data_IF_551521734488
#
_entry.id   IF_551521734488
#
_cell.length_a   1.000
_cell.length_b   1.000
_cell.length_c   1.000
_cell.angle_alpha   90.00
_cell.angle_beta   90.00
_cell.angle_gamma   90.00
#
_symmetry.space_group_name_H-M   'P 1'
#
loop_
_entity.id
_entity.type
_entity.pdbx_description
1 polymer ?
#
# COMPACT_ATOMS: atom_id res chain seq x y z
N UNK A 1 21.47 -71.52 -25.40
CA UNK A 1 21.66 -72.04 -26.68
C UNK A 1 20.52 -72.28 -27.30
N UNK A 2 20.26 -71.55 -28.04
CA UNK A 2 19.29 -71.66 -29.40
C UNK A 2 17.90 -72.51 -29.57
N UNK A 3 17.40 -71.77 -30.42
CA UNK A 3 16.31 -71.94 -30.92
C UNK A 3 14.95 -70.60 -31.40
N UNK A 4 15.19 -70.10 -32.47
CA UNK A 4 14.29 -69.48 -33.60
C UNK A 4 12.77 -69.62 -33.48
N UNK A 5 12.75 -68.55 -33.81
CA UNK A 5 11.44 -68.19 -34.97
C UNK A 5 10.17 -68.73 -34.99
N UNK A 6 9.22 -68.33 -34.58
CA UNK A 6 7.84 -68.14 -35.73
C UNK A 6 6.77 -67.74 -35.24
N UNK A 7 6.10 -66.56 -34.90
CA UNK A 7 4.74 -66.12 -35.83
C UNK A 7 3.94 -64.77 -35.77
N UNK A 8 3.99 -63.94 -36.59
CA UNK A 8 2.83 -63.42 -36.86
C UNK A 8 2.08 -62.05 -35.82
N UNK A 9 2.31 -61.17 -36.37
CA UNK A 9 1.32 -59.97 -36.92
C UNK A 9 1.17 -59.15 -37.58
N UNK A 10 0.73 -58.86 -39.03
CA UNK A 10 -0.09 -57.86 -39.74
C UNK A 10 0.36 -56.19 -39.04
N UNK A 11 0.91 -55.83 -40.11
CA UNK A 11 0.81 -54.76 -39.74
C UNK A 11 -0.06 -54.47 -40.48
N UNK A 12 -1.09 -53.41 -40.02
CA UNK A 12 -2.64 -52.25 -40.86
C UNK A 12 -1.81 -51.49 -40.86
N UNK A 13 -2.05 -50.86 -41.98
CA UNK A 13 -1.79 -49.97 -42.54
C UNK A 13 -2.94 -48.84 -42.16
N UNK A 14 -2.99 -47.78 -41.12
CA UNK A 14 -4.10 -47.40 -41.23
C UNK A 14 -3.19 -46.21 -41.21
N UNK A 15 -3.05 -45.17 -42.24
CA UNK A 15 -3.02 -43.96 -42.75
C UNK A 15 -4.19 -42.98 -42.25
N UNK A 16 -3.91 -42.72 -40.85
CA UNK A 16 -4.72 -41.05 -40.53
C UNK A 16 -3.46 -40.33 -40.73
N UNK A 17 -3.53 -39.63 -41.72
CA UNK A 17 -2.54 -38.19 -41.95
C UNK A 17 -3.30 -37.28 -40.71
N UNK A 18 -3.00 -36.74 -40.07
CA UNK A 18 -3.46 -35.69 -39.08
C UNK A 18 -3.28 -34.36 -39.72
N UNK A 19 -3.95 -33.71 -40.42
CA UNK A 19 -3.65 -32.55 -41.07
C UNK A 19 -3.70 -31.68 -40.25
N UNK A 20 -2.86 -31.24 -39.12
CA UNK A 20 -2.70 -29.74 -38.65
C UNK A 20 -2.84 -28.36 -38.91
N UNK A 21 -4.04 -28.10 -39.35
CA UNK A 21 -4.46 -26.94 -39.88
C UNK A 21 -4.10 -26.00 -38.52
N UNK A 22 -2.55 -25.86 -39.41
CA UNK A 22 -2.14 -23.92 -38.68
C UNK A 22 -2.95 -23.07 -38.87
N UNK A 23 -4.27 -23.05 -38.44
CA UNK A 23 -5.20 -21.72 -38.53
C UNK A 23 -4.85 -20.85 -37.76
N UNK A 24 -3.52 -20.62 -37.71
CA UNK A 24 -2.89 -19.38 -37.11
C UNK A 24 -3.24 -17.47 -37.38
N UNK A 25 -4.83 -17.60 -37.45
CA UNK A 25 -5.34 -16.40 -37.32
C UNK A 25 -5.87 -16.03 -35.90
N UNK A 26 -5.34 -15.82 -34.79
CA UNK A 26 -5.48 -15.13 -33.88
C UNK A 26 -5.61 -13.63 -34.28
N UNK A 27 -6.30 -13.35 -35.03
CA UNK A 27 -6.43 -12.04 -34.49
C UNK A 27 -6.49 -11.56 -33.31
N UNK A 28 -5.88 -10.98 -33.24
CA UNK A 28 -5.41 -9.94 -32.14
C UNK A 28 -5.91 -8.58 -32.42
N UNK A 29 -7.27 -8.70 -31.29
CA UNK A 29 -7.98 -7.34 -31.03
C UNK A 29 -7.41 -6.17 -31.19
N UNK A 30 -7.61 -5.25 -31.77
CA UNK A 30 -6.97 -4.04 -31.68
C UNK A 30 -6.56 -3.33 -30.63
N UNK A 31 -5.39 -3.27 -30.36
CA UNK A 31 -4.71 -2.14 -28.91
C UNK A 31 -5.73 -1.41 -28.32
N UNK A 32 -6.49 -1.29 -27.72
CA UNK A 32 -7.71 -0.45 -27.09
C UNK A 32 -7.26 -0.18 -26.02
N UNK A 33 -7.08 1.77 -25.87
CA UNK A 33 -7.20 2.93 -24.59
C UNK A 33 -8.57 2.68 -24.14
N UNK A 34 -8.85 2.11 -22.76
CA UNK A 34 -9.76 2.39 -22.26
C UNK A 34 -10.20 2.60 -20.71
N UNK A 35 -10.45 3.77 -20.93
CA UNK A 35 -10.28 4.91 -19.63
C UNK A 35 -11.44 3.76 -18.46
N UNK A 36 -11.13 3.05 -17.53
CA UNK A 36 -11.88 2.68 -16.15
C UNK A 36 -12.22 3.71 -15.56
N UNK A 37 -11.81 4.57 -14.98
CA UNK A 37 -11.62 5.32 -14.00
C UNK A 37 -11.22 6.63 -13.65
N UNK A 38 -11.93 7.32 -13.05
CA UNK A 38 -11.27 9.21 -13.03
C UNK A 38 -11.73 9.55 -11.66
N UNK A 39 -10.63 10.37 -11.10
CA UNK A 39 -11.01 11.74 -10.27
C UNK A 39 -12.26 12.58 -10.81
N UNK A 40 -13.21 13.21 -10.54
CA UNK A 40 -13.80 14.34 -11.03
C UNK A 40 -13.53 15.77 -10.30
N UNK A 41 -12.51 15.67 -9.42
CA UNK A 41 -11.92 16.92 -8.78
C UNK A 41 -10.58 17.01 -9.64
N UNK A 42 -10.44 18.54 -9.85
CA UNK A 42 -9.28 19.10 -10.27
C UNK A 42 -8.43 19.09 -9.07
N UNK A 43 -6.85 18.15 -9.45
CA UNK A 43 -6.19 18.19 -8.27
C UNK A 43 -4.45 18.46 -9.25
N UNK A 44 -4.20 18.99 -8.65
CA UNK A 44 -2.70 19.57 -9.80
C UNK A 44 -1.40 18.49 -9.02
N UNK A 45 -0.92 17.33 -9.93
CA UNK A 45 -0.66 16.33 -9.57
C UNK A 45 1.18 16.53 -9.61
N UNK A 46 1.88 16.15 -8.48
CA UNK A 46 3.31 16.03 -8.81
C UNK A 46 3.80 15.04 -9.01
N UNK A 47 3.84 13.63 -8.59
CA UNK A 47 3.91 12.15 -8.79
C UNK A 47 2.43 11.24 -8.36
N UNK A 48 2.93 10.17 -8.70
CA UNK A 48 1.91 9.46 -8.90
C UNK A 48 2.54 7.58 -8.84
N UNK A 49 2.01 7.10 -7.77
CA UNK A 49 2.54 5.32 -7.53
C UNK A 49 1.54 4.84 -7.41
N UNK A 50 2.04 3.33 -7.17
CA UNK A 50 0.86 2.91 -6.73
C UNK A 50 1.58 2.01 -5.53
N UNK A 51 0.23 2.06 -4.48
CA UNK A 51 0.47 1.45 -3.21
C UNK A 51 0.35 0.01 -2.92
N UNK A 52 0.75 -0.88 -2.56
CA UNK A 52 0.08 -2.48 -2.84
C UNK A 52 0.01 -2.65 -1.43
N UNK A 53 -1.07 -3.65 -1.03
CA UNK A 53 -1.36 -4.01 0.42
C UNK A 53 -1.59 -5.49 -0.25
N UNK A 54 -1.16 -6.69 -0.08
CA UNK A 54 -1.54 -7.41 -0.95
C UNK A 54 -2.40 -7.78 -2.03
N UNK A 55 -3.82 -8.12 -1.50
CA UNK A 55 -4.67 -8.00 -3.03
C UNK A 55 -5.47 -7.01 -3.27
N UNK A 56 -5.01 -5.62 -2.13
CA UNK A 56 -5.53 -4.44 -2.70
C UNK A 56 -4.42 -3.39 -3.12
N UNK A 57 -4.73 -2.35 -3.99
CA UNK A 57 -4.04 -1.30 -5.13
C UNK A 57 -4.71 -0.13 -4.57
N UNK A 58 -3.94 0.47 -4.53
CA UNK A 58 -4.31 1.69 -4.13
C UNK A 58 -3.32 3.00 -5.15
N UNK A 59 -4.13 3.90 -5.37
CA UNK A 59 -3.25 5.10 -6.37
C UNK A 59 -2.94 5.71 -5.21
N UNK A 60 -1.32 6.37 -4.85
CA UNK A 60 -0.77 7.34 -4.17
C UNK A 60 -0.17 8.33 -4.91
N UNK A 61 -1.10 9.66 -4.58
CA UNK A 61 -0.75 10.60 -5.35
C UNK A 61 -0.40 11.91 -4.80
N UNK A 62 0.56 12.76 -4.70
CA UNK A 62 1.01 13.93 -4.57
C UNK A 62 0.72 15.16 -5.07
N UNK A 63 -0.02 16.06 -4.22
CA UNK A 63 -0.40 17.55 -5.16
C UNK A 63 0.09 18.57 -4.67
N UNK A 64 -0.08 19.53 -5.54
CA UNK A 64 0.36 21.04 -5.22
C UNK A 64 0.48 21.82 -3.63
N UNK A 65 -0.60 21.38 -3.26
CA UNK A 65 -0.96 21.85 -1.90
C UNK A 65 -0.22 20.95 -1.03
N UNK A 66 0.84 20.47 -0.99
CA UNK A 66 1.29 19.23 -0.26
C UNK A 66 1.10 18.13 0.81
N UNK A 67 -0.25 17.46 -0.29
CA UNK A 67 -0.84 16.52 0.46
C UNK A 67 -0.46 15.39 -0.22
N UNK A 68 -0.39 13.82 0.54
CA UNK A 68 -0.79 12.67 -0.57
C UNK A 68 -2.11 12.01 -0.33
N UNK A 69 -2.47 11.77 -1.02
CA UNK A 69 -3.68 11.08 -1.34
C UNK A 69 -3.88 9.82 -1.91
N UNK A 70 -4.63 8.68 -1.02
CA UNK A 70 -5.03 7.36 -2.02
C UNK A 70 -6.63 7.34 -2.69
N UNK A 71 -5.98 6.83 -3.63
CA UNK A 71 -7.21 6.45 -4.33
C UNK A 71 -7.57 4.77 -4.36
N UNK A 72 -8.43 4.35 -4.63
CA UNK A 72 -8.83 2.90 -5.72
C UNK A 72 -9.73 2.75 -6.04
N UNK A 73 -9.57 1.67 -7.13
CA UNK A 73 -10.83 1.86 -8.31
C UNK A 73 -11.68 0.15 -7.52
N UNK A 74 -13.41 0.47 -7.15
CA UNK A 74 -14.03 -0.16 -6.76
C UNK A 74 -15.33 -0.37 -7.87
N UNK A 75 -15.22 -0.94 -8.62
CA UNK A 75 -16.24 -0.80 -9.58
C UNK A 75 -17.87 -1.13 -8.90
N UNK A 76 -17.67 -2.23 -8.22
CA UNK A 76 -18.96 -2.73 -6.87
C UNK A 76 -19.19 -2.08 -6.20
N UNK A 77 -18.61 -0.93 -5.82
CA UNK A 77 -19.28 0.31 -4.68
C UNK A 77 -20.03 0.90 -5.08
N UNK A 78 -20.93 1.30 -4.82
CA UNK A 78 -21.86 2.17 -4.84
C UNK A 78 -21.59 4.19 -5.16
N UNK A 79 -20.61 4.20 -4.47
CA UNK A 79 -20.18 5.29 -4.22
C UNK A 79 -19.03 5.92 -6.32
N UNK A 80 -19.29 4.55 -6.31
CA UNK A 80 -17.92 5.13 -7.79
C UNK A 80 -18.76 4.49 -8.95
N UNK A 81 -19.43 5.17 -8.74
CA UNK A 81 -20.69 5.42 -10.38
C UNK A 81 -20.00 4.14 -11.49
N UNK A 82 -20.96 3.44 -10.91
CA UNK A 82 -20.35 1.83 -11.38
C UNK A 82 -19.02 1.86 -12.07
N UNK A 83 -17.75 2.17 -11.28
CA UNK A 83 -15.94 1.86 -11.39
C UNK A 83 -16.16 3.71 -12.48
N UNK A 84 -16.84 4.34 -12.74
CA UNK A 84 -15.92 5.65 -13.47
C UNK A 84 -15.61 6.43 -12.51
N UNK A 85 -15.65 6.90 -11.48
CA UNK A 85 -14.63 7.57 -10.49
C UNK A 85 -14.11 6.48 -9.55
N UNK A 86 -12.75 7.42 -9.58
CA UNK A 86 -12.22 6.51 -8.29
C UNK A 86 -12.39 7.08 -6.76
N UNK A 87 -12.38 6.39 -5.80
CA UNK A 87 -12.67 6.24 -4.61
C UNK A 87 -11.47 7.41 -3.45
N UNK A 88 -11.43 7.88 -3.33
CA UNK A 88 -10.39 8.48 -2.03
C UNK A 88 -10.56 7.64 -1.11
N UNK A 89 -9.71 6.75 -0.42
CA UNK A 89 -9.62 6.67 0.66
C UNK A 89 -8.98 6.92 2.06
N UNK A 90 -7.63 8.25 1.29
CA UNK A 90 -6.99 8.01 2.66
C UNK A 90 -6.59 9.87 2.06
N UNK A 91 -6.60 10.94 3.62
CA UNK A 91 -5.30 11.77 2.88
C UNK A 91 -4.46 12.28 4.01
N UNK A 92 -3.43 12.91 3.48
CA UNK A 92 -2.48 13.24 4.64
C UNK A 92 -2.19 14.02 4.00
N UNK A 93 -1.75 15.83 4.71
CA UNK A 93 -0.35 16.42 4.44
C UNK A 93 0.83 16.64 4.90
N UNK A 94 1.60 16.30 3.83
CA UNK A 94 3.31 15.76 4.52
C UNK A 94 4.01 17.57 4.84
N UNK A 95 3.25 18.74 4.14
CA UNK A 95 4.20 19.88 4.32
C UNK A 95 5.09 20.28 3.47
N UNK A 96 5.48 19.37 2.12
CA UNK A 96 6.30 19.62 1.81
C UNK A 96 6.10 19.14 0.26
N UNK A 97 6.58 19.79 -1.00
CA UNK A 97 6.12 19.26 -2.37
C UNK A 97 6.77 17.75 -2.63
N UNK A 98 5.85 16.82 -2.71
CA UNK A 98 6.41 15.89 -2.98
C UNK A 98 6.62 15.24 -4.63
N UNK A 99 7.88 15.43 -4.79
CA UNK A 99 7.92 15.37 -6.42
C UNK A 99 8.26 13.78 -7.49
N UNK A 100 8.50 13.42 -6.78
CA UNK A 100 9.60 12.13 -7.18
C UNK A 100 8.35 10.74 -6.60
N UNK A 101 8.32 9.53 -6.48
CA UNK A 101 7.40 8.85 -5.55
C UNK A 101 8.74 7.39 -6.44
N UNK A 102 8.90 6.65 -5.84
CA UNK A 102 9.73 4.75 -6.18
C UNK A 102 9.20 3.91 -4.91
N UNK A 103 8.25 2.97 -6.13
CA UNK A 103 7.77 2.14 -5.02
C UNK A 103 8.70 0.52 -4.89
N UNK A 104 8.74 -0.02 -3.34
CA UNK A 104 9.32 -0.90 -3.11
C UNK A 104 9.04 -2.04 -2.31
N UNK A 105 9.37 -3.28 -2.49
CA UNK A 105 9.14 -4.42 -2.12
C UNK A 105 9.18 -4.40 -0.43
N UNK A 106 7.96 -4.20 0.31
CA UNK A 106 8.15 -3.95 1.64
C UNK A 106 8.74 -5.43 1.98
N UNK A 107 9.75 -5.65 2.79
CA UNK A 107 10.63 -6.84 3.08
C UNK A 107 9.68 -7.44 4.95
N UNK A 108 9.24 -7.90 5.07
CA UNK A 108 8.65 -8.51 6.39
C UNK A 108 9.96 -9.38 6.73
N UNK A 109 10.38 -8.57 7.99
CA UNK A 109 12.09 -9.66 8.48
C UNK A 109 11.15 -9.87 9.94
N UNK A 110 10.38 -9.98 10.20
CA UNK A 110 9.65 -10.27 11.69
C UNK A 110 8.77 -12.07 10.57
N UNK A 111 9.59 -12.63 10.33
CA UNK A 111 9.63 -13.89 10.04
C UNK A 111 8.72 -14.97 11.34
N UNK A 112 7.12 -15.19 11.21
CA UNK A 112 6.31 -15.83 12.34
C UNK A 112 7.27 -17.65 12.03
N UNK A 113 8.02 -17.86 13.27
CA UNK A 113 8.48 -19.23 12.98
C UNK A 113 7.20 -19.88 13.43
N UNK A 114 7.06 -20.75 12.24
CA UNK A 114 6.04 -22.12 11.78
C UNK A 114 5.20 -21.44 10.86
N UNK A 115 4.51 -20.72 10.21
CA UNK A 115 3.89 -20.26 9.36
C UNK A 115 4.46 -20.28 7.93
N UNK A 116 4.14 -21.70 6.76
CA UNK A 116 4.71 -21.91 5.33
C UNK A 116 3.61 -21.10 5.01
N UNK A 117 4.14 -19.66 3.88
CA UNK A 117 3.19 -20.15 2.57
C UNK A 117 2.89 -18.60 3.27
N UNK A 118 2.49 -17.54 3.76
CA UNK A 118 2.54 -16.45 3.12
C UNK A 118 3.42 -14.99 3.47
N UNK A 119 4.31 -15.09 2.38
CA UNK A 119 4.85 -13.59 2.11
C UNK A 119 4.16 -12.67 1.81
N UNK A 120 3.72 -11.47 2.05
CA UNK A 120 2.83 -10.88 2.58
C UNK A 120 3.37 -9.66 0.84
N UNK A 121 2.70 -9.56 0.17
CA UNK A 121 3.18 -8.85 -1.28
C UNK A 121 2.88 -7.13 -1.33
N UNK A 122 3.38 -6.84 -0.08
CA UNK A 122 3.14 -5.33 0.22
C UNK A 122 4.44 -4.40 -0.31
N UNK A 123 3.74 -3.67 -0.65
CA UNK A 123 5.04 -2.53 -1.41
C UNK A 123 4.32 -0.87 -0.73
N UNK A 124 5.63 -0.74 -0.33
CA UNK A 124 5.72 0.84 0.28
C UNK A 124 6.31 1.92 -1.29
N UNK A 125 5.64 3.13 -0.67
CA UNK A 125 5.89 4.08 -1.81
C UNK A 125 7.10 4.71 -0.80
N UNK A 126 8.85 5.14 -1.42
CA UNK A 126 9.28 6.30 -1.28
C UNK A 126 9.13 7.31 -1.81
N UNK A 127 9.07 8.61 -1.31
CA UNK A 127 8.59 9.62 -1.42
C UNK A 127 9.95 11.12 -1.26
N UNK A 128 9.97 11.48 -2.37
CA UNK A 128 11.41 12.50 -2.75
C UNK A 128 10.44 13.96 -2.49
N UNK A 129 10.73 15.06 -1.69
CA UNK A 129 10.48 16.11 -1.41
C UNK A 129 11.54 17.58 -2.13
N UNK A 130 10.32 18.36 -2.61
CA UNK A 130 11.68 19.93 -2.78
C UNK A 130 12.07 20.90 -2.24
N UNK A 131 12.01 20.34 -0.85
CA UNK A 131 13.06 20.84 0.14
C UNK A 131 13.83 20.00 0.47
N UNK A 132 14.32 18.95 -0.34
CA UNK A 132 15.64 17.99 -0.24
C UNK A 132 15.45 16.87 0.64
N UNK A 133 13.93 16.58 1.53
CA UNK A 133 13.44 15.60 2.09
C UNK A 133 13.10 14.25 1.55
N UNK A 134 13.12 13.19 2.16
CA UNK A 134 12.68 11.86 1.79
C UNK A 134 11.66 11.23 3.17
N UNK A 135 10.96 10.94 2.46
CA UNK A 135 9.46 9.90 3.30
C UNK A 135 8.99 8.98 2.63
N UNK A 136 8.27 8.11 3.78
CA UNK A 136 7.77 6.57 2.45
C UNK A 136 6.37 6.47 3.20
N UNK A 137 6.10 5.54 2.48
CA UNK A 137 4.55 5.38 2.60
C UNK A 137 4.25 3.65 2.68
N UNK A 138 3.83 3.16 4.01
CA UNK A 138 3.92 1.65 4.68
C UNK A 138 2.72 1.31 4.60
N UNK A 139 1.90 0.05 3.92
CA UNK A 139 1.03 -0.58 4.45
C UNK A 139 0.65 -1.03 5.34
N UNK A 140 -0.10 -0.93 6.60
CA UNK A 140 0.03 -1.63 7.65
C UNK A 140 -1.22 -2.46 7.97
N UNK A 141 -1.14 -3.73 8.32
CA UNK A 141 -2.29 -4.39 8.93
C UNK A 141 -3.22 -3.83 9.71
N UNK A 142 -5.01 -4.14 9.38
CA UNK A 142 -5.52 -3.15 10.44
C UNK A 142 -5.61 -3.59 11.86
N UNK A 143 -4.93 -4.15 12.11
CA UNK A 143 -4.87 -4.64 13.49
C UNK A 143 -3.34 -4.29 14.41
N UNK A 144 -2.79 -3.50 13.45
CA UNK A 144 -1.40 -2.63 13.92
C UNK A 144 -2.21 -1.44 13.25
N UNK A 145 -2.60 -0.68 12.69
CA UNK A 145 -3.12 0.51 12.22
C UNK A 145 -4.16 0.82 13.63
N UNK A 146 -5.05 0.23 14.25
CA UNK A 146 -5.68 0.35 15.50
C UNK A 146 -5.15 0.74 16.56
N UNK A 147 -4.12 -0.21 16.80
CA UNK A 147 -3.15 -0.06 18.08
C UNK A 147 -2.14 1.43 17.88
N UNK A 148 -2.20 1.38 16.56
CA UNK A 148 -1.13 2.97 16.25
C UNK A 148 -1.80 3.82 16.48
N UNK A 149 -3.00 3.63 15.69
CA UNK A 149 -3.70 4.85 15.86
C UNK A 149 -4.65 5.41 17.53
N UNK A 150 -4.37 4.77 18.53
CA UNK A 150 -4.59 4.85 19.85
C UNK A 150 -3.99 5.11 20.36
N UNK A 151 -1.86 4.97 20.05
CA UNK A 151 -1.18 5.32 20.64
C UNK A 151 -0.80 6.72 19.78
N UNK A 152 -1.31 7.24 18.53
CA UNK A 152 -1.16 8.44 18.01
C UNK A 152 -2.57 9.71 18.90
N UNK A 153 -3.07 9.24 19.19
CA UNK A 153 -4.22 9.85 19.86
C UNK A 153 -3.62 10.15 21.07
N UNK A 154 -3.08 9.80 22.21
CA UNK A 154 -2.60 9.34 23.46
C UNK A 154 -1.43 10.00 23.27
N UNK A 155 -0.57 9.92 22.95
CA UNK A 155 0.60 10.85 21.82
C UNK A 155 0.11 12.52 21.87
N UNK A 156 -0.56 12.84 20.68
CA UNK A 156 -1.06 13.51 20.73
C UNK A 156 -1.79 14.53 21.94
N UNK A 157 -2.23 13.92 22.65
CA UNK A 157 -3.26 14.56 23.77
C UNK A 157 -1.76 14.46 25.12
N UNK A 158 -0.47 13.24 25.09
CA UNK A 158 -0.07 12.89 26.64
C UNK A 158 1.64 13.77 26.48
N UNK A 159 1.57 14.48 25.21
CA UNK A 159 2.89 14.99 25.33
C UNK A 159 3.18 16.37 24.70
N UNK A 160 4.11 17.44 25.49
CA UNK A 160 4.46 18.34 24.94
C UNK A 160 5.01 18.86 23.35
N UNK A 161 3.94 19.47 22.93
CA UNK A 161 4.32 19.61 21.19
C UNK A 161 5.14 20.99 20.73
N UNK A 162 6.16 20.91 19.85
CA UNK A 162 7.23 22.03 19.71
C UNK A 162 6.48 22.79 19.15
N UNK A 163 6.57 24.26 19.80
CA UNK A 163 5.67 25.44 19.98
C UNK A 163 4.15 25.58 20.25
N UNK A 164 3.77 24.33 21.30
CA UNK A 164 2.48 24.20 20.97
C UNK A 164 1.47 23.96 19.80
N UNK A 165 1.72 23.19 18.73
CA UNK A 165 1.64 23.04 17.50
C UNK A 165 0.31 21.57 17.95
N UNK A 166 -0.38 21.84 17.20
CA UNK A 166 -1.05 20.86 17.27
C UNK A 166 -0.82 19.68 15.97
N UNK A 167 -0.61 18.61 16.19
CA UNK A 167 0.10 17.72 14.86
C UNK A 167 -1.35 17.01 14.26
N UNK A 168 -2.13 16.89 14.56
CA UNK A 168 -3.48 16.47 14.63
C UNK A 168 -3.80 17.09 13.13
N UNK A 169 -3.94 18.86 13.56
CA UNK A 169 -4.77 19.80 12.77
C UNK A 169 -3.85 19.66 11.81
N UNK A 170 -2.44 19.78 12.10
CA UNK A 170 -1.40 20.04 10.58
C UNK A 170 -1.56 18.93 9.81
N UNK A 171 -1.73 17.76 9.95
CA UNK A 171 -1.90 16.64 9.17
C UNK A 171 -2.95 16.31 8.54
N UNK A 172 -4.24 17.36 8.61
CA UNK A 172 -5.53 17.60 7.95
C UNK A 172 -5.28 18.01 6.39
N UNK A 173 -5.52 17.38 5.25
CA UNK A 173 -5.45 17.66 3.87
C UNK A 173 -5.56 19.24 3.86
N UNK A 174 -5.18 19.85 3.17
CA UNK A 174 -5.22 20.97 2.77
C UNK A 174 -5.42 21.18 1.27
N UNK A 175 -7.34 21.95 0.85
CA UNK A 175 -7.39 22.35 -0.16
C UNK A 175 -8.19 23.62 -0.82
N UNK A 176 -7.94 23.98 -1.55
CA UNK A 176 -8.95 25.62 -2.19
C UNK A 176 -10.49 24.34 -2.01
N UNK A 177 -10.39 23.39 -2.48
CA UNK A 177 -11.98 22.89 -3.22
C UNK A 177 -12.21 22.41 -1.80
N UNK A 178 -13.59 23.16 -1.40
CA UNK A 178 -14.79 23.24 0.12
C UNK A 178 -14.74 21.74 0.14
N UNK A 179 -15.31 20.98 -1.08
CA UNK A 179 -15.73 19.57 -1.18
C UNK A 179 -14.46 18.34 -0.71
N UNK A 180 -13.48 18.48 -1.19
CA UNK A 180 -12.37 17.60 -0.76
C UNK A 180 -12.10 18.52 0.51
N UNK A 181 -12.08 19.02 1.16
CA UNK A 181 -12.09 19.60 3.07
C UNK A 181 -13.17 18.74 3.65
N UNK A 182 -14.00 18.97 3.00
CA UNK A 182 -15.76 18.09 3.74
C UNK A 182 -15.27 16.79 3.65
N UNK A 183 -14.88 15.61 3.16
CA UNK A 183 -14.96 14.82 3.28
C UNK A 183 -13.28 13.83 3.72
N UNK A 184 -12.75 14.74 4.81
CA UNK A 184 -11.72 13.91 5.30
C UNK A 184 -11.19 12.20 5.33
N UNK A 185 -10.01 11.45 5.01
CA UNK A 185 -10.54 10.15 5.13
C UNK A 185 -9.25 9.61 5.71
N UNK A 186 -9.45 9.83 7.25
CA UNK A 186 -8.25 9.95 8.52
C UNK A 186 -7.70 8.25 8.30
N UNK A 187 -7.07 7.95 7.37
CA UNK A 187 -6.46 6.25 7.28
C UNK A 187 -4.93 6.86 6.66
N UNK A 188 -4.28 7.69 7.45
CA UNK A 188 -2.62 7.45 7.44
C UNK A 188 -2.12 8.32 8.44
N UNK A 189 -1.21 7.35 9.45
CA UNK A 189 -0.83 7.85 10.57
C UNK A 189 0.43 8.40 10.56
N UNK A 190 0.67 9.38 11.10
CA UNK A 190 2.10 10.02 11.45
C UNK A 190 2.96 9.47 11.93
N UNK A 191 4.13 9.12 11.24
CA UNK A 191 5.36 8.42 11.76
C UNK A 191 5.56 8.98 12.57
N UNK A 192 6.15 10.64 12.32
CA UNK A 192 7.28 11.30 13.14
C UNK A 192 6.75 11.26 14.65
N UNK A 193 5.42 11.44 14.84
CA UNK A 193 4.74 11.92 16.06
C UNK A 193 4.62 10.22 16.77
N UNK A 194 4.42 8.96 15.77
CA UNK A 194 4.47 8.04 16.22
C UNK A 194 6.17 7.45 17.16
N UNK A 195 6.79 7.93 16.32
CA UNK A 195 8.15 7.60 16.37
C UNK A 195 8.62 8.46 18.12
N UNK A 196 7.73 9.28 18.32
CA UNK A 196 8.60 10.10 19.51
C UNK A 196 7.97 9.02 20.97
N UNK A 197 7.24 8.17 20.36
CA UNK A 197 7.12 6.80 21.88
C UNK A 197 8.44 6.51 22.52
N UNK A 198 9.34 6.29 21.02
CA UNK A 198 11.00 5.77 21.95
C UNK A 198 11.18 6.85 22.96
N UNK A 199 11.46 8.05 22.25
CA UNK A 199 11.83 9.30 23.13
C UNK A 199 11.51 9.44 24.56
N UNK A 200 10.37 8.85 24.98
CA UNK A 200 9.62 8.74 26.38
C UNK A 200 10.73 7.73 27.62
N UNK A 201 10.63 8.67 28.64
CA UNK A 201 11.00 7.91 29.49
C UNK A 201 10.21 6.70 29.84
N UNK A 202 11.25 5.27 30.90
CA UNK A 202 10.52 3.84 30.57
C UNK A 202 9.08 4.03 31.32
N UNK A 203 8.88 4.88 32.15
CA UNK A 203 8.02 4.98 33.13
C UNK A 203 6.77 5.63 32.07
N UNK A 204 7.41 6.73 31.28
CA UNK A 204 6.29 7.15 30.22
C UNK A 204 5.54 6.18 29.21
N UNK A 205 6.81 5.95 28.83
CA UNK A 205 6.24 4.37 27.93
C UNK A 205 5.40 3.48 28.55
N UNK A 206 5.78 3.20 29.40
CA UNK A 206 4.67 2.10 30.33
C UNK A 206 3.39 2.84 30.58
N UNK A 207 3.09 3.94 31.08
CA UNK A 207 1.91 4.69 31.60
C UNK A 207 1.10 5.11 30.09
N UNK A 208 1.67 5.30 28.90
CA UNK A 208 0.95 5.66 27.68
C UNK A 208 0.73 4.28 27.02
N UNK A 209 1.72 3.06 26.67
CA UNK A 209 1.01 1.66 26.79
C UNK A 209 0.23 0.76 27.24
N UNK A 210 0.22 1.28 28.94
CA UNK A 210 -1.13 0.81 29.44
C UNK A 210 -2.02 1.56 29.16
N UNK A 211 -2.42 3.06 28.89
CA UNK A 211 -3.83 3.61 28.60
C UNK A 211 -4.74 2.80 27.43
N UNK A 212 -3.67 2.60 26.35
CA UNK A 212 -3.96 2.10 25.05
C UNK A 212 -4.26 0.59 25.17
N UNK A 213 -4.17 -0.04 26.43
CA UNK A 213 -4.41 -1.55 26.39
C UNK A 213 -3.05 -2.30 25.87
N UNK A 214 -2.18 -1.50 25.30
CA UNK A 214 -0.68 -2.75 24.99
C UNK A 214 0.10 -3.01 25.57
N UNK A 215 1.40 -3.60 25.00
CA UNK A 215 2.41 -3.37 25.89
C UNK A 215 3.38 -2.83 25.34
N UNK A 216 4.33 -2.46 25.61
CA UNK A 216 5.40 -1.41 25.41
C UNK A 216 6.35 -2.48 24.44
N UNK A 217 6.65 -3.51 24.54
CA UNK A 217 7.28 -4.13 23.44
C UNK A 217 6.72 -4.54 22.20
N UNK A 218 5.17 -4.62 22.37
CA UNK A 218 4.46 -5.10 21.33
C UNK A 218 4.69 -3.71 20.22
N UNK A 219 3.81 -2.18 21.20
CA UNK A 219 4.61 -1.13 20.43
C UNK A 219 5.67 -0.87 19.98
N UNK A 220 7.00 -1.48 20.64
CA UNK A 220 7.97 -1.27 20.07
C UNK A 220 8.36 -2.33 18.74
N UNK A 221 7.71 -3.16 18.94
CA UNK A 221 7.87 -4.13 17.70
C UNK A 221 6.94 -3.72 16.24
N UNK A 222 5.97 -3.03 16.60
CA UNK A 222 5.20 -2.48 15.47
C UNK A 222 6.25 -1.45 14.91
N UNK A 223 5.78 -0.29 15.87
CA UNK A 223 7.20 0.25 14.96
C UNK A 223 8.74 0.48 14.08
N UNK A 224 9.30 -1.02 14.45
CA UNK A 224 10.04 -1.78 14.20
C UNK A 224 9.42 -2.20 12.56
N UNK A 225 8.62 -2.69 13.07
CA UNK A 225 8.14 -3.59 11.79
C UNK A 225 7.53 -2.70 10.25
N UNK A 226 7.26 -1.27 10.86
CA UNK A 226 6.75 -0.08 9.74
C UNK A 226 8.04 0.87 9.51
N UNK A 227 9.64 0.28 9.89
CA UNK A 227 11.02 0.68 9.52
C UNK A 227 11.76 0.09 8.58
N UNK A 228 11.49 -1.46 9.27
CA UNK A 228 12.29 -2.09 8.35
C UNK A 228 11.97 -2.50 7.33
N UNK A 229 10.97 -2.68 6.88
CA UNK A 229 10.39 -2.76 5.26
C UNK A 229 11.26 -1.18 4.14
N UNK A 230 11.98 -1.14 4.55
CA UNK A 230 12.32 0.31 4.31
C UNK A 230 13.88 0.81 3.66
N UNK A 231 14.43 -0.47 4.59
CA UNK A 231 16.27 -0.61 4.86
C UNK A 231 17.03 -1.10 3.82
N UNK A 232 16.57 -0.14 2.91
CA UNK A 232 16.73 -0.59 1.15
C UNK A 232 18.29 0.20 1.04
N UNK A 233 18.98 1.31 1.69
CA UNK A 233 19.66 2.18 1.48
C UNK A 233 20.91 2.15 2.76
#
# INVERSE_FOLDING_TARGET
>A
MDNNNNNNNNNNNNNNNINININNNILLEPAKLVVLGKDFYDLQIYASEFLIDDNTLFFLVSDADKNICLFTYAPYNVQSSNGQKLLRQADFHVGSHVSCTSRLEKINVIKKKGSDQNTSKQHCCLCGTLDGGICYVVPVSERMYKRMNALNVSLTAGINHIAGLNPRGYRQMHSKAIRLKSNINKNILDGDLLYQFTNLSILGQKDMSKRIGSSVEKIMNDLLEMSMGIEFF
#
